data_IF_875979478606
#
_entry.id   IF_875979478606
#
_cell.length_a   1.000
_cell.length_b   1.000
_cell.length_c   1.000
_cell.angle_alpha   90.00
_cell.angle_beta   90.00
_cell.angle_gamma   90.00
#
_symmetry.space_group_name_H-M   'P 1'
#
loop_
_entity.id
_entity.type
_entity.pdbx_description
1 polymer ?
#
# COMPACT_ATOMS: atom_id res chain seq x y z
N UNK A 1 16.71 18.17 13.68
CA UNK A 1 15.41 18.64 13.65
C UNK A 1 14.18 17.87 12.39
N UNK A 2 13.92 17.19 12.76
CA UNK A 2 13.55 15.73 11.71
C UNK A 2 11.64 16.31 11.95
N UNK A 3 10.75 16.33 11.20
CA UNK A 3 9.42 16.86 11.17
C UNK A 3 8.72 15.46 11.34
N UNK A 4 7.96 16.02 12.77
CA UNK A 4 6.87 14.67 12.77
C UNK A 4 5.75 14.85 11.44
N UNK A 5 5.74 14.19 11.32
CA UNK A 5 4.26 13.47 10.29
C UNK A 5 3.34 13.18 10.48
N UNK A 6 2.23 14.13 11.37
CA UNK A 6 1.14 13.71 11.69
C UNK A 6 0.51 13.39 10.77
N UNK A 7 -0.25 12.12 9.94
CA UNK A 7 -0.87 11.83 9.00
C UNK A 7 -2.77 11.76 9.74
N UNK A 8 -3.31 12.84 9.76
CA UNK A 8 -4.54 13.01 10.48
C UNK A 8 -5.55 12.19 9.43
N UNK A 9 -6.24 10.88 10.03
CA UNK A 9 -7.18 10.70 8.76
C UNK A 9 -8.57 11.70 8.92
N UNK A 10 -9.41 11.99 7.82
CA UNK A 10 -10.28 12.84 8.05
C UNK A 10 -11.39 11.67 8.56
N UNK A 11 -11.90 11.92 9.03
CA UNK A 11 -13.36 10.55 9.61
C UNK A 11 -14.69 11.15 8.44
N UNK A 12 -15.06 10.27 7.92
CA UNK A 12 -16.35 10.59 7.23
C UNK A 12 -15.43 11.07 5.64
N UNK A 13 -15.32 10.23 4.87
CA UNK A 13 -15.81 9.73 3.17
C UNK A 13 -15.84 8.45 2.85
N UNK A 14 -16.40 7.33 3.87
CA UNK A 14 -16.50 5.83 2.83
C UNK A 14 -17.71 6.28 1.64
N UNK A 15 -17.23 5.89 0.27
CA UNK A 15 -18.06 5.58 -0.45
C UNK A 15 -18.59 4.44 -0.75
N UNK A 16 -20.08 4.55 -0.06
CA UNK A 16 -21.00 3.16 -0.58
C UNK A 16 -20.41 2.39 -2.23
N UNK A 17 -20.01 1.84 -2.45
CA UNK A 17 -19.82 1.65 -3.35
C UNK A 17 -21.17 0.48 -4.16
N UNK A 18 -21.91 1.33 -5.17
CA UNK A 18 -22.80 0.26 -5.16
C UNK A 18 -22.90 -1.10 -6.36
N UNK A 19 -22.88 -1.75 -5.95
CA UNK A 19 -22.45 -3.62 -6.75
C UNK A 19 -23.48 -3.24 -8.09
N UNK A 20 -23.60 -2.59 -9.12
CA UNK A 20 -24.18 -2.98 -10.20
C UNK A 20 -23.29 -2.70 -11.51
N UNK A 21 -23.36 -3.45 -12.46
CA UNK A 21 -23.20 -3.47 -13.94
C UNK A 21 -22.59 -2.69 -14.98
N UNK A 22 -21.18 -2.98 -15.02
CA UNK A 22 -20.93 -2.48 -16.37
C UNK A 22 -19.18 -3.69 -16.71
N UNK A 23 -19.71 -4.34 -17.37
CA UNK A 23 -18.96 -5.05 -18.18
C UNK A 23 -18.22 -4.43 -19.21
N UNK A 24 -16.81 -4.79 -19.20
CA UNK A 24 -15.76 -3.74 -19.88
C UNK A 24 -14.83 -4.19 -19.34
N UNK A 25 -14.04 -5.19 -20.90
CA UNK A 25 -13.24 -5.99 -20.92
C UNK A 25 -11.82 -5.23 -20.23
N UNK A 26 -10.81 -6.61 -19.66
CA UNK A 26 -9.32 -6.42 -19.28
C UNK A 26 -9.16 -8.12 -18.58
N UNK A 27 -7.89 -8.11 -19.40
CA UNK A 27 -7.49 -9.78 -18.96
C UNK A 27 -6.25 -8.97 -17.95
N UNK A 28 -6.62 -9.60 -16.78
CA UNK A 28 -5.41 -9.94 -15.54
C UNK A 28 -6.38 -9.61 -14.37
N UNK A 29 -7.60 -9.40 -14.11
CA UNK A 29 -7.89 -9.72 -13.03
C UNK A 29 -7.95 -10.82 -12.45
N UNK A 30 -7.48 -11.30 -11.05
CA UNK A 30 -7.76 -11.63 -10.24
C UNK A 30 -8.70 -11.81 -9.26
N UNK A 31 -9.89 -12.89 -9.34
CA UNK A 31 -10.50 -12.94 -8.59
C UNK A 31 -10.46 -12.61 -7.23
N UNK A 32 -11.68 -11.47 -7.20
CA UNK A 32 -11.58 -11.28 -5.81
C UNK A 32 -11.04 -9.09 -5.53
N UNK A 33 -10.29 -8.85 -7.00
CA UNK A 33 -9.39 -7.38 -7.11
C UNK A 33 -10.39 -6.55 -6.54
N UNK A 34 -9.89 -5.36 -6.13
CA UNK A 34 -11.11 -3.75 -6.21
C UNK A 34 -12.10 -3.92 -7.67
N UNK A 35 -12.78 -3.69 -7.22
CA UNK A 35 -13.46 -3.06 -8.72
C UNK A 35 -13.34 -1.45 -8.73
N UNK A 36 -11.96 -1.19 -8.94
CA UNK A 36 -11.92 -0.39 -9.52
C UNK A 36 -9.95 0.07 -10.43
N UNK A 37 -9.88 0.71 -11.15
CA UNK A 37 -8.78 0.83 -12.08
C UNK A 37 -7.54 1.60 -11.02
N UNK A 38 -6.32 1.70 -11.38
CA UNK A 38 -5.27 1.97 -11.00
C UNK A 38 -5.73 3.80 -11.29
N UNK A 39 -5.90 4.14 -12.16
CA UNK A 39 -6.51 5.57 -12.24
C UNK A 39 -7.72 6.28 -11.88
N UNK A 40 -8.50 5.38 -11.30
CA UNK A 40 -9.59 5.75 -10.51
C UNK A 40 -9.22 5.53 -9.07
N UNK A 41 -8.51 4.65 -8.50
CA UNK A 41 -7.74 4.37 -7.22
C UNK A 41 -7.03 6.01 -7.27
N UNK A 42 -6.50 6.07 -7.76
CA UNK A 42 -4.84 7.65 -7.77
C UNK A 42 -6.10 8.70 -7.31
N UNK A 43 -7.16 8.83 -8.21
CA UNK A 43 -7.81 9.95 -7.93
C UNK A 43 -8.73 9.97 -6.80
N UNK A 44 -9.41 8.82 -6.57
CA UNK A 44 -10.20 8.68 -5.21
C UNK A 44 -9.11 8.89 -4.20
N UNK A 45 -7.98 8.20 -4.25
CA UNK A 45 -7.29 8.57 -2.89
C UNK A 45 -6.58 9.99 -2.60
N UNK A 46 -6.34 10.72 -3.97
CA UNK A 46 -5.98 12.37 -3.81
C UNK A 46 -7.85 12.57 -3.26
N UNK A 47 -9.08 12.68 -2.83
CA UNK A 47 -9.67 13.63 -3.01
C UNK A 47 -9.99 12.78 -1.12
N UNK A 48 -9.86 11.86 -0.56
CA UNK A 48 -9.74 11.58 0.54
C UNK A 48 -8.77 11.92 1.52
N UNK A 49 -7.97 12.40 0.50
CA UNK A 49 -6.62 13.27 1.56
C UNK A 49 -5.31 12.29 1.97
N UNK A 50 -5.20 11.41 0.83
CA UNK A 50 -4.23 10.48 1.31
C UNK A 50 -3.06 11.32 0.07
N UNK A 51 -1.85 10.89 1.07
CA UNK A 51 -0.34 11.44 0.22
C UNK A 51 0.22 10.19 -0.80
N UNK A 52 0.67 10.52 -1.73
CA UNK A 52 1.39 9.02 -2.54
C UNK A 52 3.14 9.31 -2.08
N UNK A 53 3.34 8.10 -2.02
CA UNK A 53 4.76 8.47 -1.56
C UNK A 53 5.68 7.39 -2.78
N UNK A 54 6.91 8.61 -3.77
CA UNK A 54 7.35 7.76 -4.30
C UNK A 54 8.30 6.76 -3.94
N UNK A 55 8.16 5.12 -5.25
CA UNK A 55 9.55 4.85 -4.81
C UNK A 55 11.10 4.86 -5.54
N UNK A 56 11.49 5.05 -4.80
CA UNK A 56 13.01 5.47 -5.06
C UNK A 56 13.96 4.56 -5.46
N UNK A 57 15.31 4.69 -5.97
CA UNK A 57 16.55 3.99 -6.03
C UNK A 57 16.58 3.20 -5.04
N UNK A 58 17.00 4.07 -3.84
CA UNK A 58 16.88 3.52 -2.61
C UNK A 58 16.10 2.53 -2.03
N UNK A 59 14.65 2.71 -2.15
CA UNK A 59 13.98 1.67 -1.57
C UNK A 59 13.82 0.05 -2.54
N UNK A 60 14.55 0.40 -3.88
CA UNK A 60 14.69 -0.41 -4.70
C UNK A 60 15.70 -1.38 -4.22
N UNK A 61 16.58 -0.49 -4.24
CA UNK A 61 18.15 -1.36 -3.56
C UNK A 61 17.88 -2.23 -1.83
N UNK A 62 17.40 -1.52 -1.56
CA UNK A 62 17.37 -2.11 0.06
C UNK A 62 16.40 -3.39 -0.06
N UNK A 63 15.23 -3.39 -1.21
CA UNK A 63 14.80 -4.77 -1.16
C UNK A 63 15.47 -5.84 -1.41
N UNK A 64 16.74 -5.85 -2.10
CA UNK A 64 16.92 -6.77 -2.51
C UNK A 64 18.13 -7.35 -1.05
N UNK A 65 18.37 -6.68 -0.44
CA UNK A 65 19.20 -7.13 1.47
C UNK A 65 18.26 -7.70 2.27
N UNK A 66 16.81 -7.38 1.95
CA UNK A 66 15.69 -8.27 2.82
C UNK A 66 16.02 -9.94 2.33
N UNK A 67 16.15 -10.20 3.72
CA UNK A 67 15.82 -11.57 3.84
C UNK A 67 14.69 -12.39 3.66
N UNK A 68 14.70 -14.02 2.26
CA UNK A 68 13.92 -14.12 1.98
C UNK A 68 12.74 -15.23 2.26
N UNK A 69 12.07 -14.08 2.96
CA UNK A 69 10.70 -14.71 3.62
C UNK A 69 9.38 -14.81 2.81
N UNK A 70 9.63 -13.32 2.10
CA UNK A 70 8.71 -13.43 0.64
C UNK A 70 8.96 -13.61 -0.45
N UNK A 71 8.17 -14.21 -1.50
CA UNK A 71 8.65 -14.07 -3.12
C UNK A 71 7.86 -12.89 -3.78
N UNK A 72 6.87 -12.32 -3.42
CA UNK A 72 6.53 -11.46 -4.12
C UNK A 72 7.38 -10.41 -3.70
N UNK A 73 7.77 -9.66 -5.58
CA UNK A 73 8.79 -8.46 -5.50
C UNK A 73 8.32 -7.29 -4.85
N UNK A 74 6.63 -7.10 -5.03
CA UNK A 74 5.82 -6.08 -4.57
C UNK A 74 5.89 -5.64 -3.03
N UNK A 75 6.08 -7.04 -2.16
CA UNK A 75 5.88 -7.40 -1.40
C UNK A 75 7.23 -6.87 -0.30
N UNK A 76 8.20 -7.02 -1.25
CA UNK A 76 9.86 -6.56 -0.69
C UNK A 76 9.88 -5.41 -0.49
N UNK A 77 9.07 -4.51 -1.89
CA UNK A 77 9.51 -3.21 -1.73
C UNK A 77 8.92 -2.48 -1.06
N UNK A 78 7.27 -2.83 -0.69
CA UNK A 78 6.58 -2.53 0.43
C UNK A 78 7.49 -2.33 1.49
N UNK A 79 7.91 -3.13 1.95
CA UNK A 79 8.68 -3.75 3.51
C UNK A 79 10.12 -2.83 3.10
N UNK A 80 10.71 -2.50 2.03
CA UNK A 80 12.10 -2.05 2.40
C UNK A 80 11.75 -0.53 1.85
N UNK A 81 10.56 0.25 1.35
CA UNK A 81 10.14 1.48 1.48
C UNK A 81 10.01 1.63 2.81
N UNK A 82 8.97 0.84 3.72
CA UNK A 82 8.28 1.16 4.59
C UNK A 82 9.42 1.09 6.40
N UNK A 83 10.61 0.18 5.69
CA UNK A 83 11.68 0.30 6.45
C UNK A 83 12.77 1.45 6.25
N UNK A 84 12.86 1.79 4.89
CA UNK A 84 13.50 3.18 4.50
C UNK A 84 13.13 4.48 5.20
N UNK A 85 11.77 4.64 5.37
CA UNK A 85 10.90 5.99 5.94
C UNK A 85 10.02 5.65 6.89
N UNK A 86 10.99 5.08 7.92
CA UNK A 86 10.80 4.83 9.34
C UNK A 86 8.84 4.66 9.31
N UNK A 87 8.58 4.32 8.31
CA UNK A 87 6.70 4.19 8.27
C UNK A 87 6.78 3.03 9.40
N UNK A 88 4.85 3.02 9.53
CA UNK A 88 4.21 2.06 9.80
C UNK A 88 3.56 1.17 8.87
N UNK A 89 3.76 0.08 8.44
CA UNK A 89 3.17 -0.80 7.91
C UNK A 89 2.03 -1.53 8.39
N UNK A 90 0.72 -1.82 8.20
CA UNK A 90 -0.80 -2.04 8.09
C UNK A 90 -0.44 -3.39 7.71
N UNK A 91 -0.81 -4.65 7.86
CA UNK A 91 -0.57 -5.73 7.16
C UNK A 91 -1.34 -7.02 7.52
N UNK A 92 -2.34 -7.60 6.57
CA UNK A 92 -2.98 -8.72 7.30
C UNK A 92 -2.02 -9.65 7.53
N UNK A 93 -0.65 -9.85 6.62
CA UNK A 93 0.39 -10.76 6.51
C UNK A 93 1.19 -11.18 7.92
N UNK A 94 1.37 -11.72 8.75
CA UNK A 94 1.96 -12.30 9.78
C UNK A 94 3.82 -12.24 9.75
N UNK A 95 3.80 -13.02 8.56
CA UNK A 95 5.23 -12.96 7.94
C UNK A 95 5.42 -11.60 7.63
N UNK A 96 5.13 -10.68 7.40
CA UNK A 96 5.27 -8.96 7.19
C UNK A 96 5.77 -8.31 8.28
N UNK A 97 4.67 -8.92 9.08
CA UNK A 97 5.10 -7.84 10.77
C UNK A 97 6.05 -8.31 11.28
N UNK A 98 6.33 -9.49 11.00
CA UNK A 98 7.88 -10.09 11.48
C UNK A 98 9.25 -9.40 11.05
N UNK A 99 8.78 -8.32 10.23
CA UNK A 99 9.81 -7.86 9.18
C UNK A 99 10.50 -6.01 10.55
N UNK A 100 9.71 -5.95 10.80
CA UNK A 100 10.12 -4.57 11.88
C UNK A 100 8.96 -4.44 13.05
N UNK A 101 9.41 -4.14 14.13
CA UNK A 101 8.22 -3.63 15.63
C UNK A 101 7.28 -2.43 14.82
N UNK A 102 8.05 -1.70 13.85
CA UNK A 102 7.13 -1.06 13.69
C UNK A 102 5.86 -1.44 13.05
N UNK A 103 5.64 -2.16 12.49
CA UNK A 103 4.55 -3.11 11.39
C UNK A 103 3.35 -3.92 12.51
N UNK A 104 2.17 -3.74 11.98
CA UNK A 104 0.98 -3.84 12.59
C UNK A 104 -0.14 -4.53 11.95
N UNK A 105 -0.36 -5.63 12.84
CA UNK A 105 -1.60 -6.76 12.25
C UNK A 105 -3.21 -6.31 12.30
N UNK A 106 -3.89 -6.60 11.33
CA UNK A 106 -5.00 -6.52 12.43
C UNK A 106 -6.01 -7.82 11.35
#
# INVERSE_FOLDING_TARGET
MSPSFSVSIPNEVAPRYPCRDRAFDFPLRRAGAPPLDGEDAARYFKTVGYSFLDISVEHAAASGHLKTVHADPFDRLLIAQAVTEPLTLITRDSKVASYSPTFITW
#
